data_IF_577944165377
#
_entry.id   IF_577944165377
#
_cell.length_a   1.000
_cell.length_b   1.000
_cell.length_c   1.000
_cell.angle_alpha   90.00
_cell.angle_beta   90.00
_cell.angle_gamma   90.00
#
_symmetry.space_group_name_H-M   'P 1'
#
loop_
_entity.id
_entity.type
_entity.pdbx_description
1 polymer ?
2 non-polymer ?
3 non-polymer ?
4 non-polymer ?
5 water ?
#
# COMPACT_ATOMS: atom_id res chain seq x y z
N UNK A 2 28.30 -5.73 0.41
CA UNK A 2 28.00 -7.08 0.93
C UNK A 2 27.25 -6.92 2.26
N UNK A 3 26.09 -7.53 2.40
CA UNK A 3 25.31 -7.39 3.64
C UNK A 3 25.83 -8.35 4.72
N UNK A 4 25.74 -7.96 6.01
CA UNK A 4 26.03 -8.86 7.12
C UNK A 4 25.07 -10.04 7.12
N UNK A 5 25.61 -11.21 7.49
CA UNK A 5 24.87 -12.50 7.57
C UNK A 5 23.77 -12.43 8.62
N UNK A 6 23.95 -11.66 9.70
CA UNK A 6 22.94 -11.54 10.78
C UNK A 6 22.91 -10.10 11.31
N UNK A 7 21.73 -9.67 11.72
CA UNK A 7 21.52 -8.33 12.28
C UNK A 7 20.54 -8.47 13.45
N UNK A 8 20.74 -7.71 14.52
CA UNK A 8 19.75 -7.61 15.62
C UNK A 8 19.79 -6.18 16.19
N UNK A 9 18.76 -5.40 15.88
CA UNK A 9 18.62 -3.98 16.31
C UNK A 9 18.43 -3.89 17.82
N UNK A 10 18.15 -4.99 18.51
CA UNK A 10 18.13 -4.97 20.01
C UNK A 10 19.55 -4.77 20.52
N UNK A 11 20.56 -5.31 19.84
CA UNK A 11 21.94 -5.13 20.30
C UNK A 11 22.39 -3.68 20.14
N UNK A 12 21.72 -2.91 19.29
CA UNK A 12 22.12 -1.50 19.05
C UNK A 12 21.26 -0.56 19.90
N UNK A 13 20.45 -1.09 20.83
CA UNK A 13 19.69 -0.25 21.77
C UNK A 13 18.63 0.56 21.06
N UNK A 14 18.04 0.04 19.97
CA UNK A 14 17.03 0.75 19.13
C UNK A 14 15.63 0.14 19.27
N UNK A 15 15.43 -0.83 20.16
CA UNK A 15 14.13 -1.57 20.27
C UNK A 15 13.61 -1.50 21.70
N UNK A 16 12.38 -0.99 21.87
CA UNK A 16 11.74 -0.81 23.22
C UNK A 16 11.21 -2.17 23.70
N UNK A 17 10.83 -2.21 24.96
CA UNK A 17 10.16 -3.37 25.57
C UNK A 17 8.95 -3.78 24.72
N UNK A 18 8.70 -5.08 24.75
CA UNK A 18 7.55 -5.69 24.05
C UNK A 18 6.30 -5.15 24.69
N UNK A 19 5.33 -4.77 23.88
CA UNK A 19 4.01 -4.33 24.35
C UNK A 19 2.97 -5.45 24.12
N UNK A 20 1.79 -5.25 24.68
CA UNK A 20 0.62 -6.19 24.76
C UNK A 20 -0.61 -5.45 24.21
N UNK A 21 -1.02 -5.72 22.97
CA UNK A 21 -2.14 -5.01 22.30
C UNK A 21 -3.49 -5.35 22.96
N UNK A 22 -3.60 -6.49 23.62
CA UNK A 22 -4.86 -6.90 24.29
C UNK A 22 -5.91 -7.23 23.26
N UNK A 23 -7.20 -7.02 23.52
CA UNK A 23 -8.23 -7.38 22.52
C UNK A 23 -8.45 -6.25 21.50
N UNK A 24 -7.53 -5.32 21.31
CA UNK A 24 -7.62 -4.23 20.30
C UNK A 24 -6.72 -4.56 19.11
N UNK A 25 -7.26 -4.62 17.90
CA UNK A 25 -6.48 -4.89 16.68
C UNK A 25 -5.64 -3.68 16.24
N UNK A 26 -4.73 -3.25 17.10
CA UNK A 26 -3.84 -2.08 16.89
C UNK A 26 -2.40 -2.50 16.56
N UNK A 27 -2.20 -3.70 16.00
CA UNK A 27 -0.88 -4.23 15.61
C UNK A 27 -0.21 -3.24 14.66
N UNK A 28 -1.03 -2.70 13.76
CA UNK A 28 -0.57 -1.70 12.75
C UNK A 28 0.08 -0.51 13.49
N UNK A 29 -0.53 -0.09 14.59
CA UNK A 29 -0.07 1.05 15.38
C UNK A 29 1.24 0.72 16.10
N UNK A 30 1.34 -0.49 16.68
CA UNK A 30 2.55 -0.97 17.36
C UNK A 30 3.67 -1.13 16.33
N UNK A 31 3.36 -1.68 15.16
CA UNK A 31 4.36 -1.84 14.09
C UNK A 31 4.95 -0.44 13.78
N UNK A 32 4.08 0.57 13.64
CA UNK A 32 4.49 1.90 13.13
C UNK A 32 5.34 2.58 14.19
N UNK A 33 4.93 2.51 15.47
CA UNK A 33 5.70 3.24 16.51
C UNK A 33 7.04 2.50 16.71
N UNK A 34 7.04 1.17 16.61
CA UNK A 34 8.29 0.40 16.73
C UNK A 34 9.36 0.86 15.73
N UNK A 35 8.96 1.04 14.47
CA UNK A 35 9.87 1.48 13.40
C UNK A 35 10.35 2.88 13.77
N UNK A 36 9.44 3.74 14.23
CA UNK A 36 9.80 5.15 14.43
C UNK A 36 10.68 5.24 15.67
N UNK A 37 10.50 4.33 16.62
CA UNK A 37 11.28 4.33 17.90
C UNK A 37 12.75 4.13 17.56
N UNK A 38 13.05 3.23 16.63
CA UNK A 38 14.46 2.98 16.24
C UNK A 38 15.01 4.26 15.62
N UNK A 39 14.25 4.91 14.72
CA UNK A 39 14.76 6.11 14.02
C UNK A 39 14.91 7.23 15.05
N UNK A 40 14.05 7.30 16.07
CA UNK A 40 14.22 8.33 17.13
C UNK A 40 15.52 8.09 17.92
N UNK A 41 15.80 6.85 18.30
CA UNK A 41 17.09 6.47 18.96
C UNK A 41 18.27 6.85 18.07
N UNK A 42 18.25 6.46 16.79
CA UNK A 42 19.35 6.82 15.84
C UNK A 42 19.50 8.33 15.78
N UNK A 43 18.41 9.08 15.84
CA UNK A 43 18.51 10.56 15.69
C UNK A 43 18.94 11.22 17.01
N UNK A 44 18.41 10.85 18.18
CA UNK A 44 18.54 11.65 19.44
C UNK A 44 19.42 10.94 20.45
N UNK A 45 19.66 9.63 20.25
CA UNK A 45 20.38 8.81 21.24
C UNK A 45 19.46 8.34 22.36
N UNK A 46 18.16 8.61 22.28
CA UNK A 46 17.15 8.30 23.32
C UNK A 46 16.25 7.15 22.85
N UNK A 47 16.12 6.10 23.64
CA UNK A 47 15.15 5.03 23.34
C UNK A 47 13.88 5.31 24.14
N UNK A 48 12.79 5.62 23.45
CA UNK A 48 11.50 6.12 24.04
C UNK A 48 10.37 5.29 23.43
N UNK A 49 9.57 4.65 24.24
CA UNK A 49 8.33 4.06 23.65
C UNK A 49 7.42 5.20 23.18
N UNK A 50 6.94 5.10 21.95
CA UNK A 50 5.98 6.09 21.39
C UNK A 50 4.54 5.59 21.51
N UNK A 51 3.58 6.51 21.38
CA UNK A 51 2.17 6.29 21.77
C UNK A 51 1.42 5.59 20.62
N UNK A 52 1.21 4.28 20.74
CA UNK A 52 0.32 3.50 19.84
C UNK A 52 -1.12 4.01 19.98
N UNK A 53 -1.50 4.40 21.19
CA UNK A 53 -2.86 4.93 21.48
C UNK A 53 -3.11 6.21 20.66
N UNK A 54 -2.13 7.11 20.61
CA UNK A 54 -2.17 8.32 19.76
C UNK A 54 -2.53 7.94 18.32
N UNK A 55 -1.97 6.87 17.77
CA UNK A 55 -2.32 6.46 16.37
C UNK A 55 -3.77 5.91 16.33
N UNK A 56 -4.13 5.08 17.30
CA UNK A 56 -5.47 4.42 17.30
C UNK A 56 -6.55 5.52 17.32
N UNK A 57 -6.36 6.53 18.15
CA UNK A 57 -7.33 7.59 18.44
C UNK A 57 -7.33 8.70 17.37
N UNK A 58 -6.21 8.96 16.68
CA UNK A 58 -6.06 10.20 15.86
C UNK A 58 -5.84 9.85 14.40
N UNK A 59 -5.18 8.75 14.09
CA UNK A 59 -4.94 8.30 12.70
C UNK A 59 -6.09 7.37 12.35
N UNK A 60 -7.24 7.97 12.06
CA UNK A 60 -8.56 7.32 11.98
C UNK A 60 -9.08 7.40 10.54
N UNK A 61 -10.37 7.71 10.36
CA UNK A 61 -11.08 7.56 9.06
C UNK A 61 -10.27 8.25 7.96
N UNK A 62 -9.68 9.41 8.25
CA UNK A 62 -9.00 10.22 7.21
C UNK A 62 -7.76 9.49 6.74
N UNK A 63 -7.23 8.56 7.54
CA UNK A 63 -6.00 7.79 7.21
C UNK A 63 -6.42 6.39 6.76
N UNK A 64 -7.70 6.15 6.54
CA UNK A 64 -8.21 4.81 6.16
C UNK A 64 -8.05 3.77 7.26
N UNK A 65 -7.86 4.23 8.49
CA UNK A 65 -7.64 3.35 9.67
C UNK A 65 -8.93 3.26 10.50
N UNK A 66 -9.14 2.12 11.15
CA UNK A 66 -10.32 1.83 11.97
C UNK A 66 -9.88 1.46 13.39
N UNK A 67 -8.82 2.06 13.93
CA UNK A 67 -8.40 1.88 15.34
C UNK A 67 -8.29 0.40 15.70
N UNK A 68 -9.11 -0.07 16.63
CA UNK A 68 -9.03 -1.46 17.16
C UNK A 68 -9.54 -2.45 16.11
N UNK A 69 -10.02 -1.96 14.97
CA UNK A 69 -10.46 -2.83 13.85
C UNK A 69 -9.46 -2.75 12.67
N UNK A 70 -8.23 -2.35 12.89
CA UNK A 70 -7.20 -2.49 11.85
C UNK A 70 -6.82 -1.16 11.24
N UNK A 71 -5.70 -1.16 10.53
CA UNK A 71 -5.22 0.01 9.79
C UNK A 71 -3.90 -0.28 9.13
N UNK A 72 -3.15 0.77 8.83
CA UNK A 72 -1.98 0.74 7.92
C UNK A 72 -0.80 1.46 8.61
N UNK A 73 0.39 0.86 8.54
CA UNK A 73 1.62 1.49 9.08
C UNK A 73 1.91 2.72 8.24
N UNK A 74 1.78 2.66 6.90
CA UNK A 74 2.13 3.83 6.05
C UNK A 74 1.25 5.03 6.41
N UNK A 75 -0.06 4.83 6.56
CA UNK A 75 -0.99 5.96 6.81
C UNK A 75 -0.78 6.43 8.25
N UNK A 76 -0.33 5.56 9.14
CA UNK A 76 0.09 5.99 10.49
C UNK A 76 1.25 7.00 10.34
N UNK A 77 2.28 6.65 9.58
CA UNK A 77 3.46 7.51 9.35
C UNK A 77 3.02 8.84 8.75
N UNK A 78 2.10 8.77 7.79
CA UNK A 78 1.62 10.02 7.13
C UNK A 78 0.90 10.89 8.16
N UNK A 79 0.13 10.29 9.07
CA UNK A 79 -0.53 11.02 10.17
C UNK A 79 0.53 11.76 10.98
N UNK A 80 1.64 11.09 11.32
CA UNK A 80 2.69 11.70 12.18
C UNK A 80 3.29 12.88 11.42
N UNK A 81 3.43 12.73 10.11
CA UNK A 81 3.95 13.81 9.23
C UNK A 81 3.00 15.00 9.31
N UNK A 82 1.74 14.78 8.96
CA UNK A 82 0.72 15.84 8.80
C UNK A 82 0.53 16.50 10.17
N UNK A 83 0.52 15.67 11.22
CA UNK A 83 0.24 16.11 12.62
C UNK A 83 1.43 16.89 13.18
N UNK A 84 2.61 16.76 12.55
CA UNK A 84 3.88 17.32 13.08
C UNK A 84 4.20 16.75 14.46
N UNK A 85 3.81 15.53 14.75
CA UNK A 85 4.36 14.83 15.91
C UNK A 85 3.53 13.63 16.32
N UNK A 86 4.08 12.90 17.29
CA UNK A 86 3.40 11.80 18.01
C UNK A 86 3.83 11.95 19.47
N UNK A 87 2.91 11.74 20.40
CA UNK A 87 3.20 11.84 21.85
C UNK A 87 4.01 10.62 22.31
N UNK A 88 4.67 10.74 23.46
CA UNK A 88 5.28 9.59 24.18
C UNK A 88 4.20 8.62 24.63
N UNK A 89 4.52 7.33 24.71
CA UNK A 89 3.67 6.32 25.36
C UNK A 89 3.43 6.79 26.79
N UNK A 90 4.44 7.35 27.48
CA UNK A 90 4.31 7.78 28.90
C UNK A 90 3.17 8.78 29.01
N UNK A 91 3.07 9.74 28.10
CA UNK A 91 2.13 10.87 28.21
C UNK A 91 0.77 10.42 27.69
N UNK A 92 0.72 9.42 26.81
CA UNK A 92 -0.51 9.01 26.09
C UNK A 92 -0.56 7.48 26.07
N UNK A 93 -0.74 6.85 27.25
CA UNK A 93 -0.57 5.42 27.40
C UNK A 93 -1.66 4.63 26.70
N UNK A 94 -1.41 3.33 26.52
CA UNK A 94 -2.23 2.41 25.68
C UNK A 94 -3.38 1.83 26.51
N UNK A 95 -4.61 1.88 26.02
CA UNK A 95 -5.80 1.41 26.78
C UNK A 95 -6.52 0.28 26.04
N UNK A 96 -6.09 -0.14 24.86
CA UNK A 96 -6.71 -1.25 24.11
C UNK A 96 -8.20 -0.91 23.84
N UNK A 97 -8.47 0.32 23.46
CA UNK A 97 -9.83 0.82 23.07
C UNK A 97 -9.66 1.95 22.06
N UNK A 98 -10.75 2.24 21.34
CA UNK A 98 -10.88 3.44 20.47
C UNK A 98 -11.24 4.60 21.40
N UNK A 99 -10.50 5.69 21.39
CA UNK A 99 -10.88 6.89 22.17
C UNK A 99 -10.87 8.09 21.25
N UNK A 100 -11.42 9.19 21.73
CA UNK A 100 -11.29 10.53 21.11
C UNK A 100 -9.81 10.93 21.09
N UNK A 101 -9.41 11.57 20.00
CA UNK A 101 -8.03 12.01 19.79
C UNK A 101 -7.64 12.93 20.95
N UNK A 102 -6.62 12.56 21.75
CA UNK A 102 -6.14 13.44 22.87
C UNK A 102 -4.72 13.90 22.55
N UNK A 103 -4.31 13.93 21.28
CA UNK A 103 -2.97 14.40 20.94
C UNK A 103 -2.75 15.80 21.54
N UNK A 104 -1.59 16.03 22.11
CA UNK A 104 -1.17 17.37 22.55
C UNK A 104 0.31 17.50 22.18
N UNK A 105 0.64 18.54 21.44
CA UNK A 105 2.01 18.90 20.99
C UNK A 105 2.92 19.12 22.20
N UNK A 106 2.38 19.44 23.37
CA UNK A 106 3.25 19.62 24.55
C UNK A 106 3.87 18.28 24.97
N UNK A 107 3.34 17.15 24.53
CA UNK A 107 3.87 15.83 24.89
C UNK A 107 4.54 15.13 23.68
N UNK A 108 4.87 15.88 22.62
CA UNK A 108 5.51 15.33 21.40
C UNK A 108 6.81 14.67 21.82
N UNK A 109 7.05 13.43 21.41
CA UNK A 109 8.33 12.72 21.59
C UNK A 109 9.06 12.48 20.26
N UNK A 110 8.41 12.61 19.12
CA UNK A 110 8.97 12.26 17.80
C UNK A 110 8.25 13.02 16.69
N UNK A 111 8.98 13.22 15.60
CA UNK A 111 8.47 13.70 14.32
C UNK A 111 8.75 12.59 13.29
N UNK A 112 8.21 12.77 12.08
CA UNK A 112 8.48 11.94 10.90
C UNK A 112 8.52 12.86 9.68
N UNK A 113 9.54 12.73 8.85
CA UNK A 113 9.71 13.60 7.67
C UNK A 113 9.21 12.87 6.42
N UNK A 114 9.34 11.56 6.36
CA UNK A 114 8.87 10.75 5.23
C UNK A 114 8.81 9.27 5.62
N UNK A 115 8.25 8.47 4.73
CA UNK A 115 8.34 7.00 4.84
C UNK A 115 8.58 6.39 3.46
N UNK A 116 9.06 5.16 3.45
CA UNK A 116 9.41 4.42 2.22
C UNK A 116 8.76 3.06 2.28
N UNK A 117 8.07 2.73 1.21
CA UNK A 117 7.47 1.40 0.98
C UNK A 117 8.43 0.62 0.09
N UNK A 118 8.81 -0.57 0.54
CA UNK A 118 9.72 -1.48 -0.21
C UNK A 118 8.90 -2.20 -1.28
N UNK A 119 9.58 -2.64 -2.37
CA UNK A 119 8.95 -3.34 -3.49
C UNK A 119 8.33 -4.68 -3.08
N UNK A 120 7.18 -5.04 -3.65
CA UNK A 120 6.37 -6.21 -3.24
C UNK A 120 7.23 -7.47 -3.31
N UNK A 121 7.34 -8.16 -2.17
CA UNK A 121 7.80 -9.55 -2.08
C UNK A 121 9.32 -9.70 -2.17
N UNK A 122 10.10 -8.62 -2.09
CA UNK A 122 11.56 -8.74 -2.37
C UNK A 122 12.30 -8.96 -1.05
N UNK A 123 12.62 -10.21 -0.72
CA UNK A 123 13.32 -10.55 0.58
C UNK A 123 14.74 -9.97 0.62
N UNK A 124 15.41 -9.86 -0.54
CA UNK A 124 16.78 -9.28 -0.64
C UNK A 124 16.69 -7.77 -0.32
N UNK A 125 15.64 -7.08 -0.76
CA UNK A 125 15.50 -5.62 -0.56
C UNK A 125 15.22 -5.40 0.91
N UNK A 126 14.39 -6.24 1.50
CA UNK A 126 14.08 -6.18 2.96
C UNK A 126 15.35 -6.39 3.77
N UNK A 127 16.20 -7.35 3.37
CA UNK A 127 17.48 -7.61 4.09
C UNK A 127 18.33 -6.34 4.07
N UNK A 128 18.46 -5.70 2.90
CA UNK A 128 19.25 -4.48 2.76
C UNK A 128 18.70 -3.41 3.70
N UNK A 129 17.40 -3.19 3.65
CA UNK A 129 16.72 -2.15 4.45
C UNK A 129 16.97 -2.42 5.96
N UNK A 130 16.83 -3.68 6.37
CA UNK A 130 17.05 -4.00 7.81
C UNK A 130 18.54 -3.79 8.17
N UNK A 131 19.48 -4.15 7.32
CA UNK A 131 20.92 -3.98 7.62
C UNK A 131 21.22 -2.48 7.68
N UNK A 132 20.67 -1.73 6.74
CA UNK A 132 21.21 -0.41 6.40
C UNK A 132 20.39 0.71 7.02
N UNK A 133 19.10 0.55 7.29
CA UNK A 133 18.22 1.69 7.58
C UNK A 133 17.66 1.58 8.99
N UNK A 134 17.11 0.40 9.28
CA UNK A 134 16.65 0.08 10.63
C UNK A 134 15.56 -0.95 10.59
N UNK A 135 14.87 -1.15 11.72
CA UNK A 135 13.71 -2.03 11.74
C UNK A 135 12.65 -1.58 10.78
N UNK A 136 11.90 -2.55 10.26
CA UNK A 136 10.97 -2.37 9.11
C UNK A 136 9.58 -2.90 9.50
N UNK A 137 8.58 -2.04 9.34
CA UNK A 137 7.19 -2.42 9.58
C UNK A 137 6.79 -3.38 8.47
N UNK A 138 6.17 -4.48 8.81
CA UNK A 138 5.66 -5.43 7.77
C UNK A 138 4.30 -5.98 8.23
N UNK A 139 3.56 -6.48 7.25
CA UNK A 139 2.37 -7.31 7.48
C UNK A 139 2.71 -8.75 7.27
N UNK A 140 2.22 -9.62 8.16
CA UNK A 140 2.32 -11.08 7.93
C UNK A 140 0.92 -11.69 8.01
N UNK A 141 0.78 -12.87 7.43
CA UNK A 141 -0.42 -13.71 7.61
C UNK A 141 -0.23 -14.43 8.97
N UNK A 142 -0.94 -14.03 10.01
CA UNK A 142 -0.85 -14.72 11.32
C UNK A 142 -2.15 -15.49 11.56
N UNK A 143 -2.94 -15.75 10.53
CA UNK A 143 -4.30 -16.32 10.75
C UNK A 143 -4.21 -17.85 10.66
N UNK A 144 -3.18 -18.43 11.28
CA UNK A 144 -3.03 -19.89 11.41
C UNK A 144 -2.77 -20.21 12.87
N UNK A 145 -3.36 -21.30 13.40
CA UNK A 145 -3.16 -21.67 14.81
C UNK A 145 -1.69 -21.76 15.18
N UNK A 146 -0.83 -22.26 14.28
CA UNK A 146 0.63 -22.43 14.51
C UNK A 146 1.24 -21.11 14.98
N UNK A 147 0.72 -19.96 14.54
CA UNK A 147 1.31 -18.65 14.87
C UNK A 147 1.11 -18.36 16.35
N UNK A 148 -0.11 -18.61 16.82
CA UNK A 148 -0.58 -18.52 18.21
C UNK A 148 0.16 -19.51 19.10
N UNK A 149 0.46 -20.72 18.64
CA UNK A 149 1.07 -21.78 19.47
C UNK A 149 2.61 -21.66 19.39
N UNK A 150 3.16 -20.75 18.59
CA UNK A 150 4.63 -20.64 18.41
C UNK A 150 5.32 -20.40 19.77
N UNK A 151 6.41 -21.15 20.00
CA UNK A 151 7.18 -21.02 21.26
C UNK A 151 8.66 -20.71 20.97
N UNK A 152 9.31 -21.38 20.00
CA UNK A 152 10.77 -21.19 19.81
C UNK A 152 11.20 -21.64 18.43
N UNK A 153 12.38 -21.24 17.97
CA UNK A 153 12.96 -21.71 16.70
C UNK A 153 12.41 -20.92 15.51
N UNK A 154 12.62 -21.43 14.30
CA UNK A 154 12.22 -20.80 13.01
C UNK A 154 10.83 -21.29 12.67
N UNK A 155 9.89 -20.37 12.62
CA UNK A 155 8.46 -20.60 12.27
C UNK A 155 8.36 -20.82 10.76
N UNK A 156 7.76 -21.95 10.37
CA UNK A 156 7.36 -22.28 8.98
C UNK A 156 5.95 -22.92 9.02
N UNK A 157 4.97 -22.30 8.35
CA UNK A 157 3.56 -22.77 8.25
C UNK A 157 3.26 -23.09 6.79
N UNK A 158 3.14 -24.38 6.44
CA UNK A 158 2.82 -24.77 5.08
C UNK A 158 1.55 -24.12 4.51
N UNK A 159 0.56 -23.82 5.34
CA UNK A 159 -0.72 -23.23 4.89
C UNK A 159 -0.57 -21.72 4.82
N UNK A 160 0.64 -21.18 5.04
CA UNK A 160 0.76 -19.70 5.14
C UNK A 160 0.53 -19.13 3.73
N UNK A 161 0.01 -17.90 3.65
CA UNK A 161 -0.37 -17.22 2.37
C UNK A 161 0.31 -15.85 2.36
N UNK A 162 0.16 -15.09 1.29
CA UNK A 162 0.58 -13.67 1.21
C UNK A 162 -0.63 -12.76 1.47
N UNK A 163 -1.72 -13.28 2.04
CA UNK A 163 -2.88 -12.46 2.50
C UNK A 163 -2.56 -12.02 3.94
N UNK A 164 -1.90 -10.89 4.11
CA UNK A 164 -1.35 -10.53 5.43
C UNK A 164 -2.45 -9.84 6.22
N UNK A 165 -2.45 -9.93 7.55
CA UNK A 165 -3.55 -9.40 8.38
C UNK A 165 -3.04 -8.89 9.72
N UNK A 166 -1.71 -8.91 9.94
CA UNK A 166 -1.12 -8.63 11.26
C UNK A 166 0.16 -7.81 11.09
N UNK A 167 0.18 -6.61 11.67
CA UNK A 167 1.32 -5.67 11.61
C UNK A 167 2.33 -6.02 12.69
N UNK A 168 3.60 -6.16 12.30
CA UNK A 168 4.72 -6.51 13.22
C UNK A 168 5.95 -5.73 12.75
N UNK A 169 7.09 -5.94 13.43
CA UNK A 169 8.33 -5.16 13.19
C UNK A 169 9.48 -6.14 12.98
N UNK A 170 10.12 -6.10 11.83
CA UNK A 170 11.35 -6.90 11.59
C UNK A 170 12.49 -6.14 12.26
N UNK A 171 13.07 -6.69 13.32
CA UNK A 171 14.19 -6.03 14.07
C UNK A 171 15.52 -6.72 13.75
N UNK A 172 15.53 -7.71 12.86
CA UNK A 172 16.80 -8.38 12.53
C UNK A 172 16.60 -9.53 11.58
N UNK A 173 17.67 -10.27 11.32
CA UNK A 173 17.58 -11.52 10.54
C UNK A 173 18.80 -12.34 10.93
N UNK A 174 18.81 -13.58 10.52
CA UNK A 174 19.95 -14.46 10.79
C UNK A 174 19.63 -15.85 10.33
N UNK A 175 20.30 -16.83 10.95
CA UNK A 175 20.03 -18.26 10.69
C UNK A 175 20.26 -19.04 11.96
N UNK A 176 19.45 -20.07 12.12
CA UNK A 176 19.53 -21.02 13.25
C UNK A 176 19.98 -22.35 12.63
N UNK A 177 21.26 -22.66 12.85
CA UNK A 177 21.91 -23.82 12.23
C UNK A 177 21.64 -23.81 10.72
N UNK A 178 21.77 -22.67 10.05
CA UNK A 178 21.57 -22.60 8.58
C UNK A 178 20.11 -22.43 8.15
N UNK A 179 19.13 -22.57 9.04
CA UNK A 179 17.71 -22.20 8.78
C UNK A 179 17.53 -20.68 8.89
N UNK A 180 17.32 -20.00 7.79
CA UNK A 180 17.33 -18.54 7.75
C UNK A 180 16.01 -17.98 8.28
N UNK A 181 16.08 -16.90 9.04
CA UNK A 181 14.86 -16.30 9.63
C UNK A 181 14.91 -14.78 9.58
N UNK A 182 13.74 -14.19 9.77
CA UNK A 182 13.49 -12.77 10.12
C UNK A 182 13.25 -12.75 11.63
N UNK A 183 13.90 -11.83 12.35
CA UNK A 183 13.61 -11.63 13.80
C UNK A 183 12.47 -10.61 13.92
N UNK A 184 11.32 -11.02 14.43
CA UNK A 184 10.04 -10.24 14.37
C UNK A 184 9.64 -9.91 15.81
N UNK A 185 9.57 -8.60 16.10
CA UNK A 185 8.95 -8.13 17.37
C UNK A 185 7.43 -8.16 17.20
N UNK A 186 6.74 -8.86 18.07
CA UNK A 186 5.25 -8.99 18.03
C UNK A 186 4.73 -8.02 19.09
N UNK A 187 3.41 -7.83 19.17
CA UNK A 187 2.79 -6.95 20.19
C UNK A 187 1.77 -7.76 20.99
N UNK A 188 2.10 -9.02 21.28
CA UNK A 188 1.26 -9.93 22.09
C UNK A 188 1.91 -10.20 23.45
N UNK A 189 2.70 -9.24 23.95
CA UNK A 189 3.22 -9.29 25.32
C UNK A 189 4.45 -10.17 25.40
N UNK A 190 5.14 -10.10 26.53
CA UNK A 190 6.46 -10.73 26.70
C UNK A 190 6.33 -12.23 26.91
N UNK A 191 5.12 -12.80 27.04
CA UNK A 191 4.97 -14.27 27.20
C UNK A 191 4.84 -14.96 25.86
N UNK A 192 4.54 -14.24 24.78
CA UNK A 192 4.35 -14.87 23.45
C UNK A 192 5.72 -15.31 22.90
N UNK A 193 5.77 -16.49 22.28
CA UNK A 193 6.94 -17.03 21.56
C UNK A 193 8.23 -16.82 22.35
N UNK A 194 9.24 -16.22 21.70
CA UNK A 194 10.59 -16.09 22.30
C UNK A 194 10.59 -14.77 23.08
N UNK A 195 9.89 -14.78 24.22
CA UNK A 195 9.69 -13.58 25.09
C UNK A 195 9.28 -12.37 24.26
N UNK A 196 8.35 -12.61 23.33
CA UNK A 196 7.63 -11.54 22.61
C UNK A 196 8.02 -11.50 21.16
N UNK A 197 9.01 -12.31 20.78
CA UNK A 197 9.63 -12.35 19.43
C UNK A 197 9.25 -13.66 18.74
N UNK A 198 9.21 -13.62 17.40
CA UNK A 198 9.07 -14.84 16.57
C UNK A 198 10.11 -14.76 15.47
N UNK A 199 10.80 -15.87 15.21
CA UNK A 199 11.74 -16.01 14.06
C UNK A 199 10.93 -16.66 12.96
N UNK A 200 10.72 -15.92 11.87
CA UNK A 200 9.88 -16.34 10.75
C UNK A 200 10.78 -16.66 9.55
N UNK A 201 10.51 -17.79 8.89
CA UNK A 201 11.30 -18.34 7.78
C UNK A 201 11.60 -17.24 6.76
N UNK A 202 12.87 -17.16 6.39
CA UNK A 202 13.37 -16.14 5.43
C UNK A 202 13.91 -16.87 4.20
N UNK A 203 13.83 -16.23 3.04
CA UNK A 203 14.16 -16.83 1.73
C UNK A 203 13.38 -18.15 1.56
N UNK A 204 12.09 -18.13 1.87
CA UNK A 204 11.16 -19.26 1.68
C UNK A 204 9.94 -18.77 0.88
N UNK A 205 10.21 -18.08 -0.25
CA UNK A 205 9.13 -17.67 -1.14
C UNK A 205 8.20 -16.71 -0.40
N UNK A 206 8.79 -15.71 0.25
CA UNK A 206 8.00 -14.59 0.85
C UNK A 206 6.98 -15.23 1.79
N UNK A 207 7.49 -15.96 2.80
CA UNK A 207 6.68 -16.85 3.66
C UNK A 207 5.75 -16.02 4.56
N UNK A 208 4.46 -16.33 4.55
CA UNK A 208 3.42 -15.60 5.32
C UNK A 208 3.38 -14.14 4.83
N UNK A 209 3.84 -13.84 3.63
CA UNK A 209 3.79 -12.46 3.11
C UNK A 209 4.69 -11.48 3.84
N UNK A 210 5.71 -11.95 4.55
CA UNK A 210 6.55 -11.04 5.39
C UNK A 210 7.14 -9.88 4.54
N UNK A 211 7.49 -10.11 3.27
CA UNK A 211 8.09 -9.05 2.42
C UNK A 211 7.04 -8.44 1.49
N UNK A 212 5.76 -8.73 1.70
CA UNK A 212 4.65 -8.23 0.83
C UNK A 212 4.62 -6.70 0.94
N UNK A 213 4.47 -6.14 2.15
CA UNK A 213 4.24 -4.68 2.31
C UNK A 213 5.13 -4.06 3.38
N UNK A 214 6.47 -4.01 3.20
CA UNK A 214 7.36 -3.45 4.18
C UNK A 214 7.45 -1.93 4.04
N UNK A 215 7.60 -1.23 5.17
CA UNK A 215 7.82 0.23 5.16
C UNK A 215 8.66 0.62 6.36
N UNK A 216 9.38 1.72 6.22
CA UNK A 216 10.14 2.35 7.31
C UNK A 216 9.98 3.87 7.20
N UNK A 217 9.91 4.52 8.36
CA UNK A 217 9.82 5.98 8.42
C UNK A 217 11.23 6.50 8.58
N UNK A 218 11.40 7.80 8.41
CA UNK A 218 12.64 8.53 8.70
C UNK A 218 12.30 9.82 9.41
N UNK A 219 13.31 10.37 10.09
CA UNK A 219 13.27 11.67 10.78
C UNK A 219 14.34 12.57 10.16
N UNK A 220 13.93 13.76 9.72
CA UNK A 220 14.79 14.91 9.29
C UNK A 220 16.03 15.10 10.18
N UNK A 221 17.23 15.24 9.57
CA UNK A 221 18.45 15.93 10.09
C UNK A 221 19.68 15.06 9.76
N UNK B 1 3.24 22.52 -7.30
CA UNK B 1 2.89 24.05 -7.42
C UNK B 1 2.88 24.31 -8.95
N UNK B 2 4.06 24.31 -9.59
CA UNK B 2 4.33 24.93 -10.95
C UNK B 2 3.69 24.13 -12.11
N UNK B 3 2.58 23.45 -11.87
CA UNK B 3 1.98 22.51 -12.84
C UNK B 3 1.00 23.26 -13.75
N UNK B 4 0.65 22.71 -14.93
CA UNK B 4 -0.52 23.17 -15.68
C UNK B 4 -1.82 23.03 -14.87
N UNK B 5 -2.69 24.04 -15.04
CA UNK B 5 -4.02 24.15 -14.37
C UNK B 5 -4.94 23.04 -14.78
N UNK B 6 -4.81 22.51 -16.00
CA UNK B 6 -5.61 21.33 -16.43
C UNK B 6 -4.77 20.33 -17.22
N UNK B 7 -5.12 19.06 -17.08
CA UNK B 7 -4.48 17.95 -17.84
C UNK B 7 -5.60 17.02 -18.32
N UNK B 8 -5.46 16.50 -19.54
CA UNK B 8 -6.33 15.40 -20.02
C UNK B 8 -5.50 14.50 -20.95
N UNK B 9 -5.11 13.33 -20.48
CA UNK B 9 -4.16 12.46 -21.21
C UNK B 9 -4.83 11.91 -22.47
N UNK B 10 -6.16 11.98 -22.59
CA UNK B 10 -6.81 11.62 -23.87
C UNK B 10 -6.34 12.59 -24.94
N UNK B 11 -5.95 13.83 -24.62
CA UNK B 11 -5.48 14.74 -25.70
C UNK B 11 -4.17 14.24 -26.32
N UNK B 12 -3.45 13.37 -25.64
CA UNK B 12 -2.14 12.88 -26.11
C UNK B 12 -2.29 11.46 -26.62
N UNK B 13 -3.52 10.97 -26.77
CA UNK B 13 -3.76 9.61 -27.28
C UNK B 13 -3.15 8.54 -26.37
N UNK B 14 -3.12 8.77 -25.06
CA UNK B 14 -2.47 7.85 -24.08
C UNK B 14 -3.50 7.01 -23.36
N UNK B 15 -4.80 7.16 -23.68
CA UNK B 15 -5.86 6.42 -22.94
C UNK B 15 -6.65 5.55 -23.95
N UNK B 16 -6.76 4.26 -23.64
CA UNK B 16 -7.56 3.29 -24.45
C UNK B 16 -9.06 3.50 -24.23
N UNK B 17 -9.87 2.88 -25.06
CA UNK B 17 -11.33 2.88 -24.87
C UNK B 17 -11.69 2.35 -23.47
N UNK B 18 -12.76 2.92 -22.95
CA UNK B 18 -13.35 2.47 -21.66
C UNK B 18 -13.76 1.00 -21.81
N UNK B 19 -13.47 0.21 -20.81
CA UNK B 19 -13.76 -1.24 -20.74
C UNK B 19 -14.96 -1.45 -19.80
N UNK B 20 -15.55 -2.65 -19.87
CA UNK B 20 -16.71 -3.10 -19.07
C UNK B 20 -16.33 -4.33 -18.22
N UNK B 21 -16.13 -4.17 -16.92
CA UNK B 21 -15.59 -5.27 -16.08
C UNK B 21 -16.65 -6.35 -15.88
N UNK B 22 -17.94 -6.00 -16.02
CA UNK B 22 -19.05 -6.94 -15.79
C UNK B 22 -19.06 -7.36 -14.33
N UNK B 23 -19.58 -8.54 -14.07
CA UNK B 23 -19.81 -9.09 -12.72
C UNK B 23 -18.54 -9.80 -12.19
N UNK B 24 -17.41 -9.15 -12.30
CA UNK B 24 -16.06 -9.63 -11.86
C UNK B 24 -15.32 -8.41 -11.26
N UNK B 25 -14.89 -8.51 -10.00
CA UNK B 25 -14.26 -7.40 -9.25
C UNK B 25 -12.81 -7.24 -9.67
N UNK B 26 -12.60 -6.91 -10.95
CA UNK B 26 -11.27 -6.81 -11.59
C UNK B 26 -10.89 -5.35 -11.84
N UNK B 27 -11.54 -4.39 -11.18
CA UNK B 27 -11.22 -2.95 -11.32
C UNK B 27 -9.74 -2.70 -11.06
N UNK B 28 -9.17 -3.40 -10.07
CA UNK B 28 -7.72 -3.31 -9.75
C UNK B 28 -6.90 -3.57 -10.99
N UNK B 29 -7.30 -4.58 -11.75
CA UNK B 29 -6.60 -5.05 -12.96
C UNK B 29 -6.75 -4.01 -14.07
N UNK B 30 -7.97 -3.47 -14.24
CA UNK B 30 -8.26 -2.42 -15.25
C UNK B 30 -7.45 -1.16 -14.89
N UNK B 31 -7.44 -0.78 -13.61
CA UNK B 31 -6.66 0.38 -13.14
C UNK B 31 -5.18 0.19 -13.54
N UNK B 32 -4.64 -1.00 -13.31
CA UNK B 32 -3.18 -1.26 -13.48
C UNK B 32 -2.85 -1.21 -14.97
N UNK B 33 -3.65 -1.85 -15.83
CA UNK B 33 -3.29 -1.90 -17.28
C UNK B 33 -3.48 -0.50 -17.85
N UNK B 34 -4.47 0.25 -17.36
CA UNK B 34 -4.73 1.62 -17.86
C UNK B 34 -3.53 2.51 -17.67
N UNK B 35 -2.94 2.47 -16.50
CA UNK B 35 -1.72 3.24 -16.18
C UNK B 35 -0.60 2.77 -17.11
N UNK B 36 -0.45 1.46 -17.29
CA UNK B 36 0.71 0.93 -18.06
C UNK B 36 0.49 1.26 -19.54
N UNK B 37 -0.77 1.39 -19.97
CA UNK B 37 -1.09 1.66 -21.39
C UNK B 37 -0.52 3.03 -21.76
N UNK B 38 -0.67 3.99 -20.86
CA UNK B 38 -0.22 5.37 -21.13
C UNK B 38 1.30 5.34 -21.24
N UNK B 39 1.96 4.64 -20.33
CA UNK B 39 3.45 4.57 -20.32
C UNK B 39 3.91 3.88 -21.59
N UNK B 40 3.18 2.85 -22.06
CA UNK B 40 3.55 2.15 -23.32
C UNK B 40 3.50 3.11 -24.52
N UNK B 41 2.44 3.88 -24.61
CA UNK B 41 2.24 4.90 -25.66
C UNK B 41 3.37 5.94 -25.60
N UNK B 42 3.64 6.50 -24.41
CA UNK B 42 4.76 7.48 -24.22
C UNK B 42 6.07 6.84 -24.67
N UNK B 43 6.28 5.56 -24.42
CA UNK B 43 7.58 4.95 -24.75
C UNK B 43 7.68 4.59 -26.26
N UNK B 44 6.68 3.92 -26.83
CA UNK B 44 6.75 3.30 -28.18
C UNK B 44 5.94 4.10 -29.23
N UNK B 45 5.07 5.02 -28.84
CA UNK B 45 4.22 5.77 -29.78
C UNK B 45 2.90 5.02 -30.10
N UNK B 46 2.69 3.83 -29.54
CA UNK B 46 1.55 2.97 -29.89
C UNK B 46 0.62 2.78 -28.70
N UNK B 47 -0.67 3.02 -28.94
CA UNK B 47 -1.73 2.80 -27.96
C UNK B 47 -2.27 1.38 -28.17
N UNK B 48 -2.19 0.57 -27.13
CA UNK B 48 -2.60 -0.86 -27.18
C UNK B 48 -3.29 -1.18 -25.86
N UNK B 49 -4.51 -1.68 -25.91
CA UNK B 49 -5.15 -2.16 -24.66
C UNK B 49 -4.39 -3.38 -24.19
N UNK B 50 -4.07 -3.41 -22.92
CA UNK B 50 -3.36 -4.57 -22.31
C UNK B 50 -4.36 -5.44 -21.58
N UNK B 51 -3.93 -6.67 -21.28
CA UNK B 51 -4.82 -7.77 -20.85
C UNK B 51 -5.09 -7.70 -19.36
N UNK B 52 -6.27 -7.19 -18.98
CA UNK B 52 -6.73 -7.22 -17.58
C UNK B 52 -6.93 -8.69 -17.20
N UNK B 53 -7.40 -9.52 -18.15
CA UNK B 53 -7.63 -10.96 -17.86
C UNK B 53 -6.31 -11.63 -17.47
N UNK B 54 -5.22 -11.31 -18.16
CA UNK B 54 -3.85 -11.78 -17.83
C UNK B 54 -3.57 -11.52 -16.35
N UNK B 55 -3.91 -10.35 -15.82
CA UNK B 55 -3.67 -10.03 -14.40
C UNK B 55 -4.59 -10.88 -13.53
N UNK B 56 -5.87 -10.95 -13.89
CA UNK B 56 -6.87 -11.71 -13.09
C UNK B 56 -6.37 -13.16 -12.93
N UNK B 57 -5.94 -13.79 -14.00
CA UNK B 57 -5.62 -15.24 -14.07
C UNK B 57 -4.21 -15.55 -13.56
N UNK B 58 -3.27 -14.62 -13.65
CA UNK B 58 -1.82 -14.84 -13.42
C UNK B 58 -1.30 -14.10 -12.19
N UNK B 59 -1.76 -12.88 -11.90
CA UNK B 59 -1.31 -12.10 -10.72
C UNK B 59 -2.23 -12.44 -9.57
N UNK B 60 -1.98 -13.61 -8.96
CA UNK B 60 -2.94 -14.30 -8.06
C UNK B 60 -2.38 -14.34 -6.64
N UNK B 61 -2.44 -15.50 -5.99
CA UNK B 61 -2.19 -15.68 -4.53
C UNK B 61 -0.85 -15.04 -4.13
N UNK B 62 0.18 -15.27 -4.92
CA UNK B 62 1.58 -14.81 -4.72
C UNK B 62 1.59 -13.28 -4.60
N UNK B 63 0.65 -12.62 -5.27
CA UNK B 63 0.61 -11.14 -5.38
C UNK B 63 -0.48 -10.63 -4.42
N UNK B 64 -1.02 -11.48 -3.56
CA UNK B 64 -2.08 -11.05 -2.62
C UNK B 64 -3.39 -10.69 -3.30
N UNK B 65 -3.56 -11.11 -4.56
CA UNK B 65 -4.76 -10.80 -5.38
C UNK B 65 -5.69 -12.00 -5.41
N UNK B 66 -6.99 -11.72 -5.56
CA UNK B 66 -8.03 -12.79 -5.62
C UNK B 66 -8.86 -12.69 -6.92
N UNK B 67 -8.26 -12.25 -8.03
CA UNK B 67 -8.91 -12.18 -9.36
C UNK B 67 -10.24 -11.42 -9.32
N UNK B 68 -11.35 -12.12 -9.57
CA UNK B 68 -12.70 -11.49 -9.63
C UNK B 68 -13.14 -11.08 -8.24
N UNK B 69 -12.38 -11.40 -7.21
CA UNK B 69 -12.72 -11.04 -5.81
C UNK B 69 -11.76 -9.98 -5.27
N UNK B 70 -11.10 -9.22 -6.12
CA UNK B 70 -10.37 -8.02 -5.67
C UNK B 70 -8.87 -8.20 -5.76
N UNK B 71 -8.11 -7.09 -5.69
CA UNK B 71 -6.64 -7.13 -5.68
C UNK B 71 -6.06 -5.75 -5.59
N UNK B 72 -4.82 -5.59 -6.02
CA UNK B 72 -3.99 -4.38 -5.80
C UNK B 72 -3.30 -3.99 -7.10
N UNK B 73 -3.27 -2.68 -7.38
CA UNK B 73 -2.62 -2.21 -8.61
C UNK B 73 -1.11 -2.39 -8.45
N UNK B 74 -0.54 -2.11 -7.29
CA UNK B 74 0.94 -2.22 -7.09
C UNK B 74 1.41 -3.67 -7.31
N UNK B 75 0.69 -4.65 -6.77
CA UNK B 75 1.15 -6.06 -6.86
C UNK B 75 0.88 -6.52 -8.29
N UNK B 76 -0.09 -5.90 -8.97
CA UNK B 76 -0.25 -6.16 -10.42
C UNK B 76 1.04 -5.77 -11.14
N UNK B 77 1.53 -4.56 -10.88
CA UNK B 77 2.74 -4.01 -11.53
C UNK B 77 3.90 -4.94 -11.22
N UNK B 78 3.98 -5.40 -9.98
CA UNK B 78 5.10 -6.28 -9.57
C UNK B 78 5.05 -7.60 -10.37
N UNK B 79 3.86 -8.14 -10.58
CA UNK B 79 3.67 -9.36 -11.42
C UNK B 79 4.23 -9.09 -12.82
N UNK B 80 3.91 -7.96 -13.42
CA UNK B 80 4.35 -7.68 -14.82
C UNK B 80 5.88 -7.59 -14.82
N UNK B 81 6.46 -7.02 -13.76
CA UNK B 81 7.94 -6.99 -13.60
C UNK B 81 8.49 -8.41 -13.56
N UNK B 82 8.03 -9.20 -12.59
CA UNK B 82 8.54 -10.57 -12.31
C UNK B 82 8.32 -11.45 -13.55
N UNK B 83 7.18 -11.30 -14.19
CA UNK B 83 6.73 -12.12 -15.35
C UNK B 83 7.50 -11.67 -16.60
N UNK B 84 8.12 -10.49 -16.55
CA UNK B 84 8.79 -9.84 -17.71
C UNK B 84 7.80 -9.57 -18.83
N UNK B 85 6.51 -9.36 -18.55
CA UNK B 85 5.60 -8.96 -19.64
C UNK B 85 4.15 -9.11 -19.29
N UNK B 86 3.29 -8.58 -20.15
CA UNK B 86 1.82 -8.69 -20.06
C UNK B 86 1.35 -8.77 -21.51
N UNK B 87 0.46 -9.70 -21.80
CA UNK B 87 -0.13 -9.87 -23.15
C UNK B 87 -1.09 -8.71 -23.50
N UNK B 88 -1.34 -8.49 -24.79
CA UNK B 88 -2.38 -7.55 -25.27
C UNK B 88 -3.75 -8.05 -24.84
N UNK B 89 -4.70 -7.13 -24.70
CA UNK B 89 -6.14 -7.43 -24.54
C UNK B 89 -6.58 -8.29 -25.71
N UNK B 90 -6.17 -7.94 -26.92
CA UNK B 90 -6.58 -8.67 -28.15
C UNK B 90 -6.16 -10.15 -28.03
N UNK B 91 -4.97 -10.47 -27.55
CA UNK B 91 -4.44 -11.86 -27.55
C UNK B 91 -4.99 -12.61 -26.33
N UNK B 92 -5.34 -11.90 -25.27
CA UNK B 92 -5.74 -12.53 -23.98
C UNK B 92 -6.96 -11.76 -23.46
N UNK B 93 -8.10 -11.97 -24.12
CA UNK B 93 -9.29 -11.14 -23.90
C UNK B 93 -9.92 -11.43 -22.55
N UNK B 94 -10.73 -10.45 -22.15
CA UNK B 94 -11.41 -10.33 -20.85
C UNK B 94 -12.72 -11.11 -20.85
N UNK B 95 -12.91 -11.99 -19.87
CA UNK B 95 -14.08 -12.88 -19.79
C UNK B 95 -14.86 -12.64 -18.52
N UNK B 96 -14.43 -11.74 -17.67
CA UNK B 96 -15.16 -11.42 -16.42
C UNK B 96 -15.27 -12.68 -15.54
N UNK B 97 -14.24 -13.54 -15.52
CA UNK B 97 -14.21 -14.74 -14.65
C UNK B 97 -12.77 -15.16 -14.38
N UNK B 98 -12.56 -15.97 -13.35
CA UNK B 98 -11.23 -16.50 -12.97
C UNK B 98 -10.91 -17.65 -13.91
N UNK B 99 -9.78 -17.61 -14.58
CA UNK B 99 -9.33 -18.73 -15.41
C UNK B 99 -7.91 -19.10 -14.98
N UNK B 100 -7.46 -20.21 -15.54
CA UNK B 100 -6.07 -20.68 -15.42
C UNK B 100 -5.17 -19.66 -16.11
N UNK B 101 -4.00 -19.41 -15.55
CA UNK B 101 -3.01 -18.51 -16.16
C UNK B 101 -2.67 -18.99 -17.58
N UNK B 102 -2.95 -18.20 -18.63
CA UNK B 102 -2.63 -18.60 -20.03
C UNK B 102 -1.62 -17.60 -20.60
N UNK B 103 -0.84 -16.94 -19.77
CA UNK B 103 0.13 -15.95 -20.27
C UNK B 103 1.03 -16.64 -21.29
N UNK B 104 1.35 -15.96 -22.38
CA UNK B 104 2.30 -16.45 -23.39
C UNK B 104 3.09 -15.26 -23.89
N UNK B 105 4.41 -15.35 -23.82
CA UNK B 105 5.35 -14.28 -24.18
C UNK B 105 5.26 -14.01 -25.69
N UNK B 106 4.73 -14.95 -26.46
CA UNK B 106 4.45 -14.72 -27.89
C UNK B 106 3.52 -13.52 -28.10
N UNK B 107 2.65 -13.21 -27.13
CA UNK B 107 1.61 -12.15 -27.26
C UNK B 107 1.92 -10.96 -26.35
N UNK B 108 3.15 -10.87 -25.84
CA UNK B 108 3.60 -9.76 -24.96
C UNK B 108 3.43 -8.47 -25.71
N UNK B 109 2.76 -7.48 -25.13
CA UNK B 109 2.59 -6.14 -25.71
C UNK B 109 3.24 -5.06 -24.83
N UNK B 110 3.62 -5.38 -23.59
CA UNK B 110 4.26 -4.38 -22.68
C UNK B 110 5.12 -5.07 -21.66
N UNK B 111 6.03 -4.30 -21.09
CA UNK B 111 6.80 -4.66 -19.87
C UNK B 111 6.63 -3.50 -18.88
N UNK B 112 7.14 -3.74 -17.68
CA UNK B 112 7.21 -2.80 -16.56
C UNK B 112 8.56 -2.99 -15.87
N UNK B 113 9.25 -1.91 -15.56
CA UNK B 113 10.59 -1.98 -14.94
C UNK B 113 10.48 -1.63 -13.44
N UNK B 114 9.49 -0.83 -13.04
CA UNK B 114 9.29 -0.40 -11.64
C UNK B 114 7.90 0.25 -11.47
N UNK B 115 7.52 0.54 -10.24
CA UNK B 115 6.30 1.35 -9.97
C UNK B 115 6.55 2.22 -8.74
N UNK B 116 5.71 3.23 -8.55
CA UNK B 116 5.89 4.21 -7.47
C UNK B 116 4.54 4.39 -6.80
N UNK B 117 4.54 4.30 -5.48
CA UNK B 117 3.37 4.62 -4.65
C UNK B 117 3.53 6.07 -4.16
N UNK B 118 2.51 6.89 -4.38
CA UNK B 118 2.50 8.31 -3.90
C UNK B 118 2.20 8.31 -2.40
N UNK B 119 2.66 9.36 -1.69
CA UNK B 119 2.36 9.52 -0.26
C UNK B 119 0.85 9.69 0.02
N UNK B 120 0.37 9.11 1.12
CA UNK B 120 -1.07 8.99 1.43
C UNK B 120 -1.71 10.38 1.47
N UNK B 121 -2.73 10.57 0.64
CA UNK B 121 -3.70 11.67 0.73
C UNK B 121 -3.18 13.01 0.23
N UNK B 122 -2.05 13.05 -0.46
CA UNK B 122 -1.45 14.36 -0.85
C UNK B 122 -1.94 14.71 -2.28
N UNK B 123 -3.00 15.52 -2.41
CA UNK B 123 -3.60 15.86 -3.73
C UNK B 123 -2.61 16.68 -4.57
N UNK B 124 -1.76 17.52 -3.98
CA UNK B 124 -0.71 18.30 -4.71
C UNK B 124 0.32 17.33 -5.33
N UNK B 125 0.67 16.25 -4.65
CA UNK B 125 1.70 15.31 -5.17
C UNK B 125 1.07 14.52 -6.32
N UNK B 126 -0.21 14.15 -6.18
CA UNK B 126 -0.99 13.45 -7.23
C UNK B 126 -1.07 14.35 -8.47
N UNK B 127 -1.30 15.65 -8.29
CA UNK B 127 -1.40 16.62 -9.40
C UNK B 127 -0.07 16.63 -10.19
N UNK B 128 1.04 16.73 -9.47
CA UNK B 128 2.38 16.72 -10.08
C UNK B 128 2.56 15.41 -10.89
N UNK B 129 2.25 14.28 -10.28
CA UNK B 129 2.43 12.97 -10.91
C UNK B 129 1.57 12.88 -12.19
N UNK B 130 0.31 13.33 -12.10
CA UNK B 130 -0.58 13.29 -13.30
C UNK B 130 -0.02 14.22 -14.39
N UNK B 131 0.49 15.40 -14.04
CA UNK B 131 1.02 16.33 -15.04
C UNK B 131 2.30 15.74 -15.61
N UNK B 132 3.16 15.20 -14.76
CA UNK B 132 4.61 15.02 -15.08
C UNK B 132 4.90 13.59 -15.53
N UNK B 133 4.15 12.58 -15.10
CA UNK B 133 4.48 11.16 -15.35
C UNK B 133 3.43 10.54 -16.28
N UNK B 134 2.15 10.77 -16.00
CA UNK B 134 1.00 10.27 -16.78
C UNK B 134 -0.15 9.86 -15.88
N UNK B 135 -1.14 9.11 -16.43
CA UNK B 135 -2.23 8.57 -15.62
C UNK B 135 -1.75 7.72 -14.45
N UNK B 136 -2.52 7.78 -13.38
CA UNK B 136 -2.19 7.25 -12.02
C UNK B 136 -3.33 6.32 -11.53
N UNK B 137 -2.94 5.09 -11.15
CA UNK B 137 -3.86 4.12 -10.53
C UNK B 137 -4.24 4.65 -9.17
N UNK B 138 -5.53 4.72 -8.86
CA UNK B 138 -6.01 5.08 -7.50
C UNK B 138 -7.16 4.17 -7.08
N UNK B 139 -7.40 4.10 -5.77
CA UNK B 139 -8.62 3.53 -5.21
C UNK B 139 -9.59 4.65 -4.83
N UNK B 140 -10.89 4.48 -5.10
CA UNK B 140 -11.93 5.39 -4.55
C UNK B 140 -12.98 4.62 -3.76
N UNK B 141 -13.64 5.31 -2.86
CA UNK B 141 -14.92 4.84 -2.28
C UNK B 141 -16.07 5.03 -3.29
N UNK B 142 -16.46 3.97 -3.99
CA UNK B 142 -17.56 4.02 -5.00
C UNK B 142 -18.78 3.25 -4.47
N UNK B 143 -18.92 3.16 -3.15
CA UNK B 143 -19.95 2.35 -2.47
C UNK B 143 -21.30 3.10 -2.43
N UNK B 144 -21.33 4.42 -2.65
CA UNK B 144 -22.52 5.24 -2.30
C UNK B 144 -23.47 5.28 -3.50
N UNK B 145 -24.80 5.17 -3.27
CA UNK B 145 -25.79 5.20 -4.36
C UNK B 145 -25.50 6.29 -5.39
N UNK B 146 -25.07 7.47 -4.93
CA UNK B 146 -24.78 8.64 -5.80
C UNK B 146 -23.76 8.26 -6.86
N UNK B 147 -22.82 7.37 -6.57
CA UNK B 147 -21.73 7.06 -7.53
C UNK B 147 -22.29 6.36 -8.76
N UNK B 148 -23.14 5.36 -8.54
CA UNK B 148 -23.76 4.57 -9.63
C UNK B 148 -24.56 5.49 -10.54
N UNK B 149 -25.18 6.54 -9.97
CA UNK B 149 -26.18 7.38 -10.67
C UNK B 149 -25.48 8.59 -11.28
N UNK B 150 -24.18 8.77 -11.09
CA UNK B 150 -23.49 9.97 -11.60
C UNK B 150 -23.64 10.07 -13.14
N UNK B 151 -23.95 11.26 -13.62
CA UNK B 151 -24.20 11.53 -15.05
C UNK B 151 -23.32 12.66 -15.54
N UNK B 152 -23.18 13.75 -14.77
CA UNK B 152 -22.44 14.91 -15.28
C UNK B 152 -21.93 15.76 -14.12
N UNK B 153 -21.12 16.76 -14.45
CA UNK B 153 -20.64 17.76 -13.49
C UNK B 153 -19.49 17.19 -12.66
N UNK B 154 -19.33 17.77 -11.47
CA UNK B 154 -18.26 17.37 -10.54
C UNK B 154 -18.93 16.66 -9.36
N UNK B 155 -18.63 15.38 -9.22
CA UNK B 155 -19.12 14.49 -8.15
C UNK B 155 -18.53 14.90 -6.79
N UNK B 156 -19.41 15.24 -5.87
CA UNK B 156 -19.13 15.52 -4.46
C UNK B 156 -20.25 14.85 -3.66
N UNK B 157 -19.89 13.84 -2.87
CA UNK B 157 -20.80 13.04 -2.01
C UNK B 157 -20.39 13.29 -0.58
N UNK B 158 -21.16 14.07 0.19
CA UNK B 158 -20.84 14.30 1.59
C UNK B 158 -20.63 13.01 2.38
N UNK B 159 -21.27 11.91 2.03
CA UNK B 159 -21.21 10.65 2.80
C UNK B 159 -19.96 9.88 2.33
N UNK B 160 -19.17 10.45 1.40
CA UNK B 160 -17.97 9.74 0.91
C UNK B 160 -16.96 9.58 2.06
N UNK B 161 -16.14 8.54 2.02
CA UNK B 161 -15.12 8.19 3.06
C UNK B 161 -13.77 7.94 2.37
N UNK B 162 -12.72 7.73 3.16
CA UNK B 162 -11.38 7.31 2.66
C UNK B 162 -11.25 5.77 2.74
N UNK B 163 -12.36 5.05 2.93
CA UNK B 163 -12.40 3.58 2.85
C UNK B 163 -12.62 3.21 1.37
N UNK B 164 -11.56 3.01 0.62
CA UNK B 164 -11.68 2.86 -0.85
C UNK B 164 -12.00 1.39 -1.16
N UNK B 165 -12.74 1.10 -2.22
CA UNK B 165 -13.17 -0.29 -2.58
C UNK B 165 -13.07 -0.52 -4.07
N UNK B 166 -12.66 0.48 -4.85
CA UNK B 166 -12.79 0.43 -6.32
C UNK B 166 -11.56 1.03 -6.99
N UNK B 167 -10.90 0.25 -7.82
CA UNK B 167 -9.72 0.68 -8.58
C UNK B 167 -10.11 1.38 -9.87
N UNK B 168 -9.56 2.58 -10.09
CA UNK B 168 -9.85 3.44 -11.27
C UNK B 168 -8.55 4.15 -11.63
N UNK B 169 -8.61 5.01 -12.65
CA UNK B 169 -7.43 5.65 -13.26
C UNK B 169 -7.69 7.14 -13.35
N UNK B 170 -6.82 7.95 -12.74
CA UNK B 170 -6.86 9.42 -12.90
C UNK B 170 -6.13 9.71 -14.21
N UNK B 171 -6.81 10.28 -15.19
CA UNK B 171 -6.24 10.56 -16.52
C UNK B 171 -6.09 12.06 -16.68
N UNK B 172 -6.49 12.84 -15.67
CA UNK B 172 -6.40 14.30 -15.80
C UNK B 172 -7.03 15.02 -14.67
N UNK B 173 -7.10 16.35 -14.75
CA UNK B 173 -7.65 17.19 -13.67
C UNK B 173 -7.97 18.52 -14.29
N UNK B 174 -8.73 19.33 -13.61
CA UNK B 174 -9.03 20.68 -14.09
C UNK B 174 -10.07 21.33 -13.20
N UNK B 175 -10.88 22.17 -13.82
CA UNK B 175 -11.92 22.86 -13.05
C UNK B 175 -13.08 23.16 -14.00
N UNK B 176 -14.28 22.88 -13.52
CA UNK B 176 -15.55 23.05 -14.25
C UNK B 176 -16.40 23.97 -13.40
N UNK B 177 -16.72 25.16 -13.92
CA UNK B 177 -17.68 26.08 -13.30
C UNK B 177 -17.24 26.35 -11.86
N UNK B 178 -15.94 26.57 -11.62
CA UNK B 178 -15.41 26.93 -10.29
C UNK B 178 -15.28 25.73 -9.37
N UNK B 179 -15.37 24.52 -9.88
CA UNK B 179 -15.12 23.29 -9.11
C UNK B 179 -13.92 22.57 -9.72
N UNK B 180 -12.93 22.35 -8.89
CA UNK B 180 -11.75 21.54 -9.24
C UNK B 180 -12.13 20.05 -9.23
N UNK B 181 -11.62 19.32 -10.21
CA UNK B 181 -11.96 17.88 -10.32
C UNK B 181 -10.70 17.10 -10.72
N UNK B 182 -10.78 15.80 -10.46
CA UNK B 182 -9.94 14.75 -11.05
C UNK B 182 -10.74 14.09 -12.18
N UNK B 183 -10.12 13.87 -13.35
CA UNK B 183 -10.78 13.13 -14.43
C UNK B 183 -10.47 11.64 -14.26
N UNK B 184 -11.50 10.82 -13.97
CA UNK B 184 -11.34 9.39 -13.57
C UNK B 184 -11.96 8.52 -14.67
N UNK B 185 -11.13 7.65 -15.24
CA UNK B 185 -11.60 6.58 -16.15
C UNK B 185 -12.07 5.40 -15.31
N UNK B 186 -13.32 5.01 -15.49
CA UNK B 186 -13.95 3.87 -14.78
C UNK B 186 -13.90 2.65 -15.69
N UNK B 187 -14.36 1.49 -15.21
CA UNK B 187 -14.36 0.22 -16.00
C UNK B 187 -15.75 -0.37 -15.98
N UNK B 188 -16.78 0.49 -16.04
CA UNK B 188 -18.20 0.06 -16.05
C UNK B 188 -18.83 0.36 -17.41
N UNK B 189 -18.01 0.38 -18.46
CA UNK B 189 -18.50 0.56 -19.84
C UNK B 189 -18.83 2.02 -20.10
N UNK B 190 -19.08 2.38 -21.34
CA UNK B 190 -19.34 3.80 -21.65
C UNK B 190 -20.77 4.23 -21.27
N UNK B 191 -21.64 3.35 -20.78
CA UNK B 191 -22.99 3.80 -20.28
C UNK B 191 -22.81 4.60 -18.98
N UNK B 192 -21.77 4.30 -18.22
CA UNK B 192 -21.53 4.97 -16.93
C UNK B 192 -21.04 6.40 -17.15
N UNK B 193 -21.60 7.33 -16.38
CA UNK B 193 -21.22 8.75 -16.28
C UNK B 193 -20.99 9.36 -17.65
N UNK B 194 -19.86 10.05 -17.80
CA UNK B 194 -19.57 10.83 -19.03
C UNK B 194 -18.79 9.90 -19.95
N UNK B 195 -19.50 9.02 -20.66
CA UNK B 195 -18.95 7.98 -21.58
C UNK B 195 -17.89 7.16 -20.85
N UNK B 196 -18.11 6.88 -19.59
CA UNK B 196 -17.25 5.96 -18.82
C UNK B 196 -16.35 6.67 -17.84
N UNK B 197 -16.43 8.01 -17.80
CA UNK B 197 -15.61 8.90 -16.95
C UNK B 197 -16.49 9.52 -15.87
N UNK B 198 -15.90 9.80 -14.72
CA UNK B 198 -16.48 10.64 -13.65
C UNK B 198 -15.44 11.72 -13.27
N UNK B 199 -15.89 12.96 -13.18
CA UNK B 199 -15.11 14.08 -12.60
C UNK B 199 -15.40 14.10 -11.09
N UNK B 200 -14.35 13.85 -10.30
CA UNK B 200 -14.48 13.71 -8.85
C UNK B 200 -13.81 14.91 -8.19
N UNK B 201 -14.40 15.41 -7.13
CA UNK B 201 -13.97 16.63 -6.44
C UNK B 201 -12.47 16.53 -6.07
N UNK B 202 -11.70 17.59 -6.40
CA UNK B 202 -10.27 17.73 -6.10
C UNK B 202 -10.07 18.90 -5.13
N UNK B 203 -9.04 18.79 -4.29
CA UNK B 203 -8.74 19.71 -3.15
C UNK B 203 -9.99 19.84 -2.25
N UNK B 204 -10.70 18.74 -1.99
CA UNK B 204 -11.86 18.71 -1.07
C UNK B 204 -11.61 17.64 0.01
N UNK B 205 -10.44 17.73 0.66
CA UNK B 205 -10.06 16.85 1.76
C UNK B 205 -9.99 15.43 1.27
N UNK B 206 -9.32 15.15 0.17
CA UNK B 206 -9.00 13.77 -0.25
C UNK B 206 -10.34 13.05 -0.41
N UNK B 207 -11.25 13.63 -1.20
CA UNK B 207 -12.68 13.20 -1.29
C UNK B 207 -12.80 11.79 -1.88
N UNK B 208 -13.51 10.91 -1.19
CA UNK B 208 -13.72 9.48 -1.56
C UNK B 208 -12.36 8.76 -1.58
N UNK B 209 -11.33 9.29 -0.89
CA UNK B 209 -10.03 8.63 -0.80
C UNK B 209 -9.29 8.62 -2.14
N UNK B 210 -9.62 9.53 -3.07
CA UNK B 210 -8.98 9.50 -4.43
C UNK B 210 -7.44 9.53 -4.33
N UNK B 211 -6.86 10.25 -3.38
CA UNK B 211 -5.40 10.43 -3.27
C UNK B 211 -4.84 9.52 -2.17
N UNK B 212 -5.65 8.59 -1.64
CA UNK B 212 -5.24 7.69 -0.53
C UNK B 212 -4.10 6.79 -1.03
N UNK B 213 -4.28 6.05 -2.15
CA UNK B 213 -3.29 5.01 -2.57
C UNK B 213 -2.99 5.14 -4.05
N UNK B 214 -2.33 6.21 -4.51
CA UNK B 214 -2.01 6.36 -5.93
C UNK B 214 -0.69 5.64 -6.24
N UNK B 215 -0.58 5.13 -7.46
CA UNK B 215 0.61 4.44 -7.98
C UNK B 215 0.65 4.57 -9.49
N UNK B 216 1.87 4.55 -10.04
CA UNK B 216 2.11 4.57 -11.50
C UNK B 216 3.34 3.70 -11.79
N UNK B 217 3.24 2.93 -12.88
CA UNK B 217 4.33 2.08 -13.33
C UNK B 217 5.19 2.89 -14.29
N UNK B 218 6.39 2.39 -14.57
CA UNK B 218 7.22 2.91 -15.66
C UNK B 218 7.84 1.74 -16.43
N UNK B 219 8.33 2.08 -17.61
CA UNK B 219 9.04 1.18 -18.56
C UNK B 219 10.40 1.82 -18.83
N UNK B 220 11.51 1.13 -18.63
CA UNK B 220 12.88 1.71 -18.79
C UNK B 220 13.32 1.50 -20.24
N UNK B 221 14.46 2.11 -20.55
CA UNK B 221 15.07 2.33 -21.89
C UNK B 221 15.63 0.99 -22.42
N UNK B 222 16.40 0.30 -21.59
CA UNK B 222 16.61 -1.18 -21.60
C UNK B 222 16.18 -1.71 -20.23
#
# INVERSE_FOLDING_TARGET
RILPDSVDWREKGCVTEVKYQGSCGACWAFSAVGALEAQLKLKTGKLVSLSAQNLVDCSTEKYGNKGCNGGFMTTAFQYIIDNKGIDSDASYPYKAMDQKCQYDSKYRAATCSKYTELPYGREDVLKEAVANKGPVSVGVDARHPSFFLYRSGVYYEPSCTQNVNHGVLVVGYGDLNGKEYWLVKNSWGHNFGEEGYIRMARNKGNHCGIASFPSYPEIHHHHHH
RILPDSVDWREKGCVTEVKYQGSCGACWAFSAVGALEAQLKLKTGKLVSLSAQNLVDCSTEKYGNKGCNGGFMTTAFQYIIDNKGIDSDASYPYKAMDQKCQYDSKYRAATCSKYTELPYGREDVLKEAVANKGPVSVGVDARHPSFFLYRSGVYYEPSCTQNVNHGVLVVGYGDLNGKEYWLVKNSWGHNFGEEGYIRMARNKGNHCGIASFPSYPEIHHHHHH
#
